data_IF_665615128387
#
_entry.id   IF_665615128387
#
_cell.length_a   1.000
_cell.length_b   1.000
_cell.length_c   1.000
_cell.angle_alpha   90.00
_cell.angle_beta   90.00
_cell.angle_gamma   90.00
#
_symmetry.space_group_name_H-M   'P 1'
#
loop_
_entity.id
_entity.type
_entity.pdbx_description
1 polymer ?
#
# COMPACT_ATOMS: atom_id res chain seq x y z
N UNK A 1 88.62 -34.93 -44.85
CA UNK A 1 87.15 -33.77 -44.93
C UNK A 1 86.47 -33.56 -43.71
N UNK A 2 86.88 -32.58 -43.12
CA UNK A 2 85.98 -31.86 -41.72
C UNK A 2 84.64 -31.12 -41.68
N UNK A 3 83.86 -31.56 -41.37
CA UNK A 3 82.48 -30.26 -42.19
C UNK A 3 82.41 -30.18 -40.54
N UNK A 4 82.75 -28.38 -40.92
CA UNK A 4 82.26 -27.62 -39.65
C UNK A 4 80.68 -27.10 -39.45
N UNK A 5 80.30 -27.89 -38.62
CA UNK A 5 78.68 -27.24 -38.24
C UNK A 5 78.25 -26.16 -37.49
N UNK A 6 77.68 -25.19 -37.83
CA UNK A 6 78.22 -23.81 -37.23
C UNK A 6 76.52 -24.20 -36.42
N UNK A 7 76.21 -24.12 -35.12
CA UNK A 7 75.38 -23.69 -34.40
C UNK A 7 74.65 -22.78 -34.25
N UNK A 8 73.78 -22.06 -35.03
CA UNK A 8 72.65 -20.90 -34.68
C UNK A 8 72.08 -20.86 -33.45
N UNK A 9 72.54 -20.24 -32.64
CA UNK A 9 70.79 -19.99 -31.28
C UNK A 9 69.86 -19.06 -31.67
N UNK A 10 68.93 -19.30 -31.32
CA UNK A 10 68.34 -18.22 -31.40
C UNK A 10 67.95 -17.13 -30.35
N UNK A 11 68.04 -16.12 -30.27
CA UNK A 11 67.85 -14.86 -28.96
C UNK A 11 66.17 -14.77 -29.31
N UNK A 12 65.52 -15.37 -27.72
CA UNK A 12 64.13 -15.08 -27.07
C UNK A 12 64.59 -13.82 -26.80
N UNK A 13 63.45 -13.08 -27.54
CA UNK A 13 63.04 -11.85 -27.18
C UNK A 13 62.02 -11.87 -25.97
N UNK A 14 62.21 -11.61 -25.14
CA UNK A 14 60.98 -11.49 -24.17
C UNK A 14 60.68 -10.16 -23.87
N UNK A 15 59.29 -10.31 -24.51
CA UNK A 15 58.18 -9.14 -24.37
C UNK A 15 57.82 -9.31 -23.01
N UNK A 16 57.84 -8.03 -22.51
CA UNK A 16 56.95 -7.87 -20.98
C UNK A 16 55.92 -6.95 -21.33
N UNK A 17 54.87 -7.68 -21.14
CA UNK A 17 53.39 -6.79 -20.92
C UNK A 17 53.34 -6.82 -19.51
N UNK A 18 52.54 -5.29 -19.66
CA UNK A 18 52.33 -4.27 -18.58
C UNK A 18 50.98 -5.08 -18.17
N UNK A 19 50.63 -5.31 -17.66
CA UNK A 19 49.23 -5.24 -16.85
C UNK A 19 48.61 -3.89 -17.25
N UNK A 20 47.75 -3.31 -17.85
CA UNK A 20 46.48 -2.72 -17.88
C UNK A 20 45.79 -2.47 -17.02
N UNK A 21 45.75 -2.02 -15.95
CA UNK A 21 45.02 -1.51 -14.82
C UNK A 21 43.78 -1.08 -15.03
N UNK A 22 42.81 -1.60 -15.91
CA UNK A 22 41.46 -0.63 -16.09
C UNK A 22 41.03 -0.43 -14.68
N UNK A 23 40.97 0.89 -14.14
CA UNK A 23 40.10 1.22 -13.11
C UNK A 23 38.70 1.29 -13.36
N UNK A 24 37.75 0.47 -12.89
CA UNK A 24 36.67 0.32 -12.84
C UNK A 24 36.09 1.46 -11.61
N UNK A 25 35.20 2.46 -12.54
CA UNK A 25 34.09 3.21 -11.88
C UNK A 25 33.54 2.95 -11.23
N UNK A 26 33.45 3.10 -9.80
CA UNK A 26 32.24 2.51 -9.39
C UNK A 26 31.13 3.46 -9.94
N UNK A 27 30.19 3.22 -10.04
CA UNK A 27 28.63 3.44 -10.52
C UNK A 27 28.34 3.52 -9.59
N UNK A 28 29.05 4.42 -8.22
CA UNK A 28 27.12 4.75 -7.22
C UNK A 28 26.27 5.04 -7.67
N UNK A 29 25.03 4.09 -7.96
CA UNK A 29 23.78 4.98 -8.40
C UNK A 29 23.50 5.92 -7.34
N UNK A 30 23.35 6.70 -7.70
CA UNK A 30 22.52 8.38 -6.57
C UNK A 30 21.49 7.39 -6.37
N UNK A 31 21.62 7.81 -4.83
CA UNK A 31 20.66 7.61 -3.57
C UNK A 31 19.29 8.33 -4.31
N UNK A 32 17.80 8.08 -4.04
CA UNK A 32 16.82 8.24 -4.72
C UNK A 32 16.45 9.50 -3.04
N UNK A 33 16.71 10.37 -4.36
CA UNK A 33 16.32 11.92 -3.56
C UNK A 33 15.16 12.33 -3.34
N UNK A 34 14.82 11.97 -1.84
CA UNK A 34 13.54 12.82 -1.38
C UNK A 34 13.10 14.08 -2.18
N UNK A 35 12.01 13.69 -2.75
CA UNK A 35 11.40 15.15 -3.18
C UNK A 35 10.24 15.30 -2.24
N UNK A 36 10.44 16.09 -1.14
CA UNK A 36 9.67 16.35 0.27
C UNK A 36 8.54 17.22 -0.35
N UNK A 37 8.67 18.26 -1.03
CA UNK A 37 7.28 18.70 -1.92
C UNK A 37 6.40 17.93 -2.98
N UNK A 38 6.69 17.18 -3.41
CA UNK A 38 6.00 16.45 -4.61
C UNK A 38 5.42 15.14 -3.55
N UNK A 39 6.20 14.60 -3.13
CA UNK A 39 5.91 13.26 -2.15
C UNK A 39 4.60 13.83 -0.91
N UNK A 40 4.77 14.76 -0.02
CA UNK A 40 3.65 15.24 0.71
C UNK A 40 2.39 15.93 -0.36
N UNK A 41 2.67 16.22 -1.57
CA UNK A 41 1.30 16.52 -2.11
C UNK A 41 0.50 15.24 -2.88
N UNK A 42 1.21 14.00 -3.18
CA UNK A 42 0.92 12.86 -3.26
C UNK A 42 0.07 12.21 -2.18
N UNK A 43 0.99 12.52 -0.65
CA UNK A 43 0.31 12.00 0.41
C UNK A 43 -1.08 12.41 0.77
N UNK A 44 -1.01 13.60 0.19
CA UNK A 44 -2.49 14.50 0.71
C UNK A 44 -3.47 13.74 -0.07
N UNK A 45 -3.68 13.45 -1.36
CA UNK A 45 -4.60 12.71 -2.29
C UNK A 45 -4.52 11.33 -1.99
N UNK A 46 -3.52 10.63 -0.89
CA UNK A 46 -4.12 9.13 -0.16
C UNK A 46 -4.77 9.28 0.69
N UNK A 47 -4.31 10.60 1.47
CA UNK A 47 -5.06 10.92 3.19
C UNK A 47 -6.42 11.27 2.56
N UNK A 48 -6.96 11.96 1.91
CA UNK A 48 -8.08 12.13 1.49
C UNK A 48 -9.29 11.04 1.42
N UNK A 49 -8.74 9.68 0.59
CA UNK A 49 -8.89 8.46 0.83
C UNK A 49 -9.15 7.62 1.89
N UNK A 50 -8.07 8.02 2.34
CA UNK A 50 -7.92 6.99 3.79
C UNK A 50 -8.43 7.23 4.82
N UNK A 51 -8.66 8.81 4.91
CA UNK A 51 -10.20 9.43 6.15
C UNK A 51 -10.84 9.53 5.96
N UNK A 52 -11.34 9.25 4.51
CA UNK A 52 -12.78 9.55 4.25
C UNK A 52 -13.62 8.07 5.15
N UNK A 53 -15.09 8.60 4.90
CA UNK A 53 -15.74 7.69 5.76
C UNK A 53 -15.84 6.08 5.14
N UNK A 54 -15.41 5.77 3.83
CA UNK A 54 -15.72 4.72 2.89
C UNK A 54 -14.82 4.00 3.31
N UNK A 55 -13.78 4.14 4.17
CA UNK A 55 -12.50 3.60 4.22
C UNK A 55 -12.53 3.09 5.55
N UNK A 56 -12.11 4.67 6.68
CA UNK A 56 -11.63 4.73 7.71
C UNK A 56 -13.01 4.12 8.84
N UNK A 57 -14.45 3.80 8.15
CA UNK A 57 -15.66 3.22 9.04
C UNK A 57 -15.21 1.71 9.39
N UNK A 58 -14.49 1.43 8.30
CA UNK A 58 -13.97 -0.29 8.49
C UNK A 58 -12.83 -0.78 8.88
N UNK A 59 -12.03 0.83 8.97
CA UNK A 59 -10.36 0.77 9.76
C UNK A 59 -10.67 1.37 11.17
N UNK A 60 -11.25 0.71 12.23
CA UNK A 60 -11.30 1.03 13.35
C UNK A 60 -10.65 0.60 14.17
N UNK A 61 -9.97 1.69 15.59
CA UNK A 61 -9.40 0.96 16.80
C UNK A 61 -9.91 -0.28 17.56
N UNK A 62 -11.55 0.24 17.79
CA UNK A 62 -11.86 -0.97 18.11
C UNK A 62 -13.26 -1.97 18.26
N UNK A 63 -13.41 -2.97 18.27
CA UNK A 63 -13.94 -3.67 18.25
C UNK A 63 -15.30 -3.39 17.37
N UNK A 64 -15.96 -2.12 16.83
CA UNK A 64 -17.15 -1.67 16.28
C UNK A 64 -17.40 -0.73 15.28
N UNK A 65 -17.68 -2.11 14.10
CA UNK A 65 -17.96 -1.03 12.75
C UNK A 65 -18.26 0.17 12.97
N UNK A 66 -18.23 1.18 11.92
CA UNK A 66 -18.91 2.54 12.06
C UNK A 66 -19.83 2.26 10.46
N UNK A 67 -20.61 3.59 10.27
CA UNK A 67 -21.75 3.63 9.60
C UNK A 67 -21.59 4.92 9.14
N UNK A 68 -21.44 5.74 7.76
CA UNK A 68 -21.98 7.06 7.85
C UNK A 68 -22.97 7.52 6.88
N UNK A 69 -23.89 8.18 6.77
CA UNK A 69 -25.09 8.38 6.06
C UNK A 69 -24.76 8.65 4.30
N UNK A 70 -25.66 8.97 3.51
CA UNK A 70 -25.08 9.16 2.46
C UNK A 70 -24.17 10.43 1.85
N UNK A 71 -24.89 11.19 2.53
CA UNK A 71 -24.00 12.52 2.78
C UNK A 71 -22.90 12.78 3.91
N UNK A 72 -22.20 11.64 4.49
CA UNK A 72 -21.22 11.71 5.54
C UNK A 72 -22.00 12.46 6.28
N UNK A 73 -23.04 12.56 7.15
CA UNK A 73 -23.56 12.64 8.48
C UNK A 73 -22.24 12.47 9.33
N UNK A 74 -22.91 12.76 10.63
CA UNK A 74 -22.14 12.29 11.82
C UNK A 74 -21.89 10.20 11.61
N UNK A 75 -20.53 10.22 11.94
CA UNK A 75 -20.18 8.76 11.88
C UNK A 75 -20.66 7.73 13.25
N UNK A 76 -21.90 6.89 12.86
CA UNK A 76 -22.04 6.50 13.81
C UNK A 76 -21.81 4.53 14.31
N UNK A 77 -21.87 4.31 15.45
CA UNK A 77 -22.19 2.91 15.94
C UNK A 77 -22.64 2.13 15.17
N UNK A 78 -22.03 0.95 14.68
CA UNK A 78 -22.47 0.11 13.52
C UNK A 78 -24.44 -0.78 14.29
N UNK A 79 -25.36 -0.29 13.66
CA UNK A 79 -26.52 -1.02 14.65
C UNK A 79 -26.64 -2.62 14.95
N UNK A 80 -27.33 -3.18 15.56
CA UNK A 80 -27.67 -4.48 15.86
C UNK A 80 -26.57 -5.26 16.74
N UNK A 81 -25.71 -4.49 17.23
CA UNK A 81 -24.24 -4.79 18.41
C UNK A 81 -23.39 -5.59 17.43
N UNK A 82 -22.91 -5.63 16.55
CA UNK A 82 -22.03 -5.88 15.47
C UNK A 82 -20.29 -5.67 15.62
N UNK A 83 -19.90 -6.54 16.27
CA UNK A 83 -18.82 -6.92 16.48
C UNK A 83 -17.55 -7.20 15.59
N UNK A 84 -15.99 -7.14 15.75
CA UNK A 84 -15.23 -7.55 14.96
C UNK A 84 -15.52 -8.72 15.07
N UNK A 85 -15.40 -9.77 16.00
CA UNK A 85 -15.35 -11.35 16.55
C UNK A 85 -13.94 -11.29 17.23
N UNK A 86 -14.33 -12.46 18.12
CA UNK A 86 -13.30 -12.78 18.92
C UNK A 86 -11.79 -13.43 18.55
N UNK A 87 -12.04 -13.59 17.39
CA UNK A 87 -10.74 -14.81 16.41
C UNK A 87 -9.93 -13.32 15.64
N UNK A 88 -10.00 -11.99 15.84
CA UNK A 88 -9.75 -10.96 15.22
C UNK A 88 -9.74 -10.86 14.05
N UNK A 89 -10.43 -11.84 13.27
CA UNK A 89 -10.39 -12.11 11.80
C UNK A 89 -10.91 -10.46 11.49
N UNK A 90 -11.81 -9.85 11.81
CA UNK A 90 -12.87 -8.93 11.13
C UNK A 90 -14.46 -9.28 10.93
N UNK A 91 -14.52 -11.07 10.36
CA UNK A 91 -15.70 -10.94 9.77
C UNK A 91 -17.13 -11.01 10.42
N UNK A 92 -17.08 -10.77 12.06
CA UNK A 92 -17.82 -10.50 13.24
C UNK A 92 -17.80 -11.93 13.81
N UNK A 93 -18.80 -11.97 14.75
CA UNK A 93 -18.85 -12.82 15.73
C UNK A 93 -19.81 -14.36 15.08
N UNK A 94 -19.94 -14.95 15.63
CA UNK A 94 -19.66 -16.31 15.03
C UNK A 94 -21.77 -16.80 14.70
N UNK A 95 -22.29 -16.15 15.85
CA UNK A 95 -23.68 -15.58 16.22
C UNK A 95 -24.35 -14.81 15.25
N UNK A 96 -23.04 -13.70 14.59
CA UNK A 96 -23.62 -12.73 13.86
C UNK A 96 -22.38 -12.48 12.97
N UNK A 97 -22.22 -12.77 11.56
CA UNK A 97 -21.17 -12.57 10.00
C UNK A 97 -21.60 -11.42 9.86
N UNK A 98 -20.91 -10.61 9.58
CA UNK A 98 -21.48 -9.50 8.39
C UNK A 98 -21.51 -9.96 7.35
N UNK A 99 -21.47 -11.16 7.09
CA UNK A 99 -22.27 -11.99 5.86
C UNK A 99 -23.62 -12.28 5.57
N UNK A 100 -23.84 -11.88 6.90
CA UNK A 100 -25.50 -12.58 7.65
C UNK A 100 -26.48 -11.17 6.58
N UNK A 101 -25.67 -9.94 6.62
CA UNK A 101 -26.49 -9.15 5.82
C UNK A 101 -25.61 -8.68 5.09
N UNK A 102 -24.38 -8.37 4.78
CA UNK A 102 -23.41 -8.14 3.30
C UNK A 102 -22.71 -9.11 2.83
N UNK A 103 -23.95 -9.03 1.32
CA UNK A 103 -23.50 -9.88 0.79
C UNK A 103 -22.15 -9.44 0.00
N UNK A 104 -22.46 -10.33 -1.36
CA UNK A 104 -20.90 -9.94 -2.55
C UNK A 104 -21.17 -9.05 -3.11
N UNK A 105 -22.42 -8.55 -2.92
CA UNK A 105 -22.87 -6.94 -3.96
C UNK A 105 -23.41 -6.52 -3.32
N UNK A 106 -24.03 -5.09 -3.35
CA UNK A 106 -24.76 -3.94 -3.12
C UNK A 106 -26.55 -4.41 -3.20
N UNK A 107 -27.04 -4.54 -2.08
CA UNK A 107 -28.29 -4.85 -2.21
C UNK A 107 -29.00 -3.43 -3.23
N UNK A 108 -30.07 -4.08 -3.75
CA UNK A 108 -30.76 -3.02 -4.92
C UNK A 108 -31.86 -2.50 -4.01
N UNK A 109 -32.49 -3.17 -2.79
CA UNK A 109 -33.47 -1.87 -1.63
C UNK A 109 -32.75 -0.38 -1.96
N UNK A 110 -33.63 0.18 -2.05
CA UNK A 110 -33.40 1.45 -1.23
C UNK A 110 -32.98 1.55 0.49
N UNK A 111 -31.83 2.52 0.70
CA UNK A 111 -31.25 2.10 2.33
C UNK A 111 -30.74 0.54 2.38
N UNK A 112 -31.02 -0.37 1.37
CA UNK A 112 -30.44 -1.76 1.45
C UNK A 112 -28.80 -1.74 1.97
N UNK A 113 -28.41 -2.65 2.88
CA UNK A 113 -27.06 -3.00 3.02
C UNK A 113 -26.27 -3.21 2.39
N UNK A 114 -25.18 -2.30 2.19
CA UNK A 114 -23.93 -2.50 1.48
C UNK A 114 -23.67 -3.93 0.89
N UNK A 115 -22.84 -4.26 0.05
CA UNK A 115 -22.33 -5.63 0.27
C UNK A 115 -21.11 -5.35 -1.07
N UNK A 116 -19.82 -6.40 -0.49
CA UNK A 116 -18.30 -6.70 -1.33
C UNK A 116 -18.18 -8.02 -0.98
N UNK A 117 -17.22 -8.72 -1.86
CA UNK A 117 -16.75 -9.86 -1.51
C UNK A 117 -15.98 -9.62 -0.53
N UNK A 118 -15.99 -10.91 0.94
CA UNK A 118 -15.65 -11.00 2.30
C UNK A 118 -15.28 -10.06 2.82
N UNK A 119 -16.79 -8.82 2.91
CA UNK A 119 -16.80 -7.76 3.90
C UNK A 119 -16.58 -8.24 5.34
N UNK A 120 -16.09 -7.49 5.90
CA UNK A 120 -14.98 -7.64 7.00
C UNK A 120 -14.53 -6.09 7.68
N UNK A 121 -13.86 -6.42 8.94
CA UNK A 121 -13.32 -5.03 9.68
C UNK A 121 -11.91 -5.37 8.79
N UNK A 122 -11.09 -4.18 9.08
CA UNK A 122 -9.48 -4.07 8.87
C UNK A 122 -9.10 -4.62 10.30
N UNK A 123 -8.06 -4.88 10.42
CA UNK A 123 -7.46 -5.42 11.25
C UNK A 123 -7.33 -3.88 12.61
N UNK A 124 -7.03 -4.28 13.72
CA UNK A 124 -7.45 -2.76 14.70
C UNK A 124 -6.39 -2.16 14.75
N UNK A 125 -4.79 -2.78 14.34
CA UNK A 125 -3.67 -2.03 14.27
C UNK A 125 -3.99 -1.05 13.18
N UNK A 126 -4.62 -1.40 12.22
CA UNK A 126 -4.70 -0.69 11.30
C UNK A 126 -5.72 0.30 10.78
N UNK A 127 -5.63 1.12 12.24
CA UNK A 127 -7.36 2.14 12.50
C UNK A 127 -6.92 3.49 11.89
N UNK A 128 -7.74 4.16 10.91
CA UNK A 128 -7.55 5.44 10.48
C UNK A 128 -8.61 6.31 11.26
N UNK A 129 -10.19 5.36 11.43
CA UNK A 129 -10.94 6.98 11.98
C UNK A 129 -10.18 7.71 13.15
N UNK A 130 -10.46 9.04 13.08
CA UNK A 130 -10.20 9.89 14.25
C UNK A 130 -8.74 10.33 13.88
N UNK A 131 -7.63 9.59 13.04
CA UNK A 131 -6.10 9.27 12.85
C UNK A 131 -5.66 10.86 12.32
N UNK A 132 -5.19 11.45 12.37
CA UNK A 132 -4.17 12.28 11.97
C UNK A 132 -3.20 11.93 10.50
N UNK A 133 -3.25 12.66 9.63
CA UNK A 133 -2.93 12.59 8.36
C UNK A 133 -0.97 12.48 8.81
N UNK A 134 -0.62 12.36 9.64
CA UNK A 134 0.95 12.05 9.75
C UNK A 134 0.63 10.64 10.68
N UNK A 135 -0.45 10.38 11.42
CA UNK A 135 -0.78 9.06 12.40
C UNK A 135 -0.79 7.73 10.93
N UNK A 136 -1.68 8.03 10.03
CA UNK A 136 -2.08 7.36 9.06
C UNK A 136 -0.96 6.77 7.96
N UNK A 137 -0.51 7.89 8.08
CA UNK A 137 0.78 7.88 7.90
C UNK A 137 1.98 7.07 7.93
N UNK A 138 2.19 7.32 8.83
CA UNK A 138 3.13 6.29 9.82
C UNK A 138 2.97 4.88 10.20
N UNK A 139 1.42 4.84 10.19
CA UNK A 139 0.74 3.54 10.13
C UNK A 139 0.95 2.96 9.32
N UNK A 140 0.71 3.16 7.68
CA UNK A 140 0.94 2.16 6.74
C UNK A 140 2.62 1.80 6.32
N UNK A 141 3.13 2.64 6.84
CA UNK A 141 4.48 2.55 6.86
C UNK A 141 5.48 1.67 7.38
N UNK A 142 4.36 0.93 8.83
CA UNK A 142 4.92 0.05 10.09
C UNK A 142 4.56 -1.27 9.86
N UNK A 143 5.67 -1.57 9.79
CA UNK A 143 5.22 -3.79 9.30
C UNK A 143 4.28 -4.12 10.59
N UNK A 144 4.45 -3.81 11.58
CA UNK A 144 4.01 -4.51 12.77
C UNK A 144 2.27 -3.77 12.88
N UNK A 145 1.97 -2.76 11.80
CA UNK A 145 0.80 -2.38 11.92
C UNK A 145 -0.11 -2.38 10.49
N UNK A 146 0.23 -2.68 9.73
CA UNK A 146 0.10 -2.42 8.36
C UNK A 146 -0.43 -4.44 7.47
N UNK A 147 -0.30 -5.73 8.58
CA UNK A 147 0.33 -6.70 8.19
C UNK A 147 0.99 -7.13 7.35
N UNK A 148 2.12 -6.74 7.92
CA UNK A 148 3.96 -6.90 6.80
C UNK A 148 3.45 -6.66 5.48
N UNK A 149 3.34 -5.71 5.11
CA UNK A 149 3.24 -5.63 3.40
C UNK A 149 3.74 -4.29 3.33
N UNK A 150 4.83 -4.73 2.28
CA UNK A 150 5.53 -3.55 1.78
C UNK A 150 4.39 -1.98 0.84
N UNK A 151 5.19 -0.63 1.00
CA UNK A 151 4.02 -0.01 0.14
C UNK A 151 3.47 -0.56 -1.10
N UNK A 152 4.09 -1.42 -1.59
CA UNK A 152 3.54 -1.49 -3.20
C UNK A 152 2.51 -2.64 -2.68
N UNK A 153 2.50 -3.66 -2.04
CA UNK A 153 1.86 -4.79 -1.58
C UNK A 153 -0.17 -3.80 -1.28
N UNK A 154 0.60 -2.27 -0.38
CA UNK A 154 -0.68 -1.00 -0.19
C UNK A 154 -1.02 -0.93 -0.96
N UNK A 155 0.00 -0.71 -2.18
CA UNK A 155 -1.08 0.08 -3.41
C UNK A 155 -1.72 -0.84 -4.08
N UNK A 156 -1.25 -1.56 -4.62
CA UNK A 156 -1.95 -3.02 -5.23
C UNK A 156 -3.22 -3.81 -4.34
N UNK A 157 -3.18 -3.72 -3.07
CA UNK A 157 -4.25 -3.78 -2.26
C UNK A 157 -5.42 -2.76 -2.55
N UNK A 158 -4.76 -1.47 -2.47
CA UNK A 158 -6.04 -0.29 -2.57
C UNK A 158 -6.44 -0.42 -4.37
N UNK A 159 -5.83 -1.06 -5.11
CA UNK A 159 -6.10 -0.79 -6.45
C UNK A 159 -7.10 -2.32 -6.98
N UNK A 160 -6.79 -3.37 -6.07
CA UNK A 160 -6.91 -4.79 -6.38
C UNK A 160 -7.99 -5.51 -5.91
N UNK A 161 -8.15 -4.82 -4.29
CA UNK A 161 -8.99 -5.82 -3.57
C UNK A 161 -10.67 -5.63 -3.74
N UNK A 162 -11.66 -6.47 -3.83
CA UNK A 162 -12.52 -6.14 -4.08
C UNK A 162 -13.61 -5.25 -2.93
N UNK A 163 -13.22 -5.80 -1.60
CA UNK A 163 -13.94 -5.13 -0.47
C UNK A 163 -13.70 -3.45 -0.58
N UNK A 164 -12.34 -3.31 -1.00
CA UNK A 164 -11.74 -1.76 -1.10
C UNK A 164 -12.50 -1.29 -2.43
N UNK A 165 -12.31 -1.53 -3.36
CA UNK A 165 -13.36 -1.29 -4.44
C UNK A 165 -14.45 -0.84 -4.22
N UNK A 166 -15.41 -1.23 -3.40
CA UNK A 166 -16.59 -1.06 -2.81
C UNK A 166 -16.70 0.60 -2.40
N UNK A 167 -15.24 1.27 -1.86
CA UNK A 167 -15.83 2.71 -1.59
C UNK A 167 -15.94 3.76 -2.42
N UNK A 168 -15.10 3.04 -3.86
CA UNK A 168 -15.36 3.88 -5.07
C UNK A 168 -16.81 3.68 -5.66
N UNK A 169 -17.72 2.48 -5.67
CA UNK A 169 -18.92 1.90 -6.02
C UNK A 169 -19.95 1.10 -4.79
N UNK A 170 -20.04 2.79 -4.17
CA UNK A 170 -21.20 2.60 -2.42
C UNK A 170 -22.44 1.96 -3.40
N UNK A 171 -22.37 2.03 -4.24
CA UNK A 171 -24.09 1.82 -4.58
C UNK A 171 -25.29 2.73 -4.12
N UNK A 172 -26.25 3.13 -4.74
CA UNK A 172 -27.70 3.55 -4.58
C UNK A 172 -27.34 4.81 -4.49
N UNK A 173 -27.03 5.51 -3.27
CA UNK A 173 -27.37 6.78 -3.00
C UNK A 173 -26.31 7.52 -1.92
N UNK A 174 -25.29 6.30 -2.10
CA UNK A 174 -24.08 6.41 -1.35
C UNK A 174 -23.24 7.40 -1.73
N UNK A 175 -22.52 8.47 -1.40
CA UNK A 175 -21.35 8.97 -2.03
C UNK A 175 -19.84 8.03 -1.77
N UNK A 176 -19.26 8.09 -3.04
CA UNK A 176 -18.02 7.31 -3.27
C UNK A 176 -16.70 8.04 -2.71
N UNK A 177 -15.71 7.55 -1.93
CA UNK A 177 -14.69 7.92 -2.11
C UNK A 177 -14.03 8.65 -3.03
N UNK A 178 -13.47 9.72 -2.72
CA UNK A 178 -12.66 10.73 -3.77
C UNK A 178 -11.74 10.32 -5.05
N UNK A 179 -11.85 10.50 -6.50
CA UNK A 179 -10.86 9.93 -7.19
C UNK A 179 -11.10 8.65 -7.47
N UNK A 180 -10.52 7.54 -7.71
CA UNK A 180 -10.65 5.97 -7.86
C UNK A 180 -9.81 5.52 -7.32
N UNK A 181 -9.87 4.25 -7.25
CA UNK A 181 -8.89 2.89 -7.11
C UNK A 181 -7.46 2.93 -7.55
N UNK A 182 -7.84 3.08 -9.03
CA UNK A 182 -6.81 3.45 -9.96
C UNK A 182 -5.79 4.85 -9.96
N UNK A 183 -6.34 5.99 -9.41
CA UNK A 183 -5.97 7.06 -9.46
C UNK A 183 -5.31 7.23 -7.79
N UNK A 184 -5.79 6.36 -6.58
CA UNK A 184 -4.95 6.18 -5.51
C UNK A 184 -3.66 5.58 -5.56
N UNK A 185 -3.90 4.44 -6.25
CA UNK A 185 -2.86 3.68 -6.79
C UNK A 185 -1.67 4.37 -7.09
N UNK A 186 -1.86 5.18 -8.43
CA UNK A 186 -0.81 5.94 -8.49
C UNK A 186 -0.28 7.08 -7.67
N UNK A 187 -1.24 7.48 -7.03
CA UNK A 187 -0.61 8.72 -6.27
C UNK A 187 0.17 8.14 -4.90
N UNK A 188 0.14 6.55 -4.64
CA UNK A 188 0.89 5.59 -3.37
C UNK A 188 2.30 5.49 -4.41
N UNK A 189 2.10 5.00 -5.66
CA UNK A 189 3.03 4.74 -6.29
C UNK A 189 4.18 5.98 -6.35
N UNK A 190 3.51 6.90 -7.21
CA UNK A 190 3.93 8.76 -6.75
C UNK A 190 4.95 8.74 -5.60
N UNK A 191 4.18 8.93 -4.72
CA UNK A 191 4.41 9.11 -3.14
C UNK A 191 5.78 8.34 -2.93
N UNK A 192 5.75 6.63 -2.90
CA UNK A 192 6.88 6.38 -3.23
C UNK A 192 7.96 6.38 -3.99
N UNK A 193 7.88 6.72 -5.39
CA UNK A 193 8.96 7.05 -5.91
C UNK A 193 9.56 9.00 -5.15
N UNK A 194 8.61 9.54 -4.74
CA UNK A 194 9.18 10.53 -4.10
C UNK A 194 10.02 10.41 -2.16
N UNK A 195 9.94 8.99 -2.26
CA UNK A 195 10.67 8.75 -0.75
C UNK A 195 9.88 8.44 0.23
N UNK A 196 8.63 8.76 -0.45
CA UNK A 196 7.55 8.24 0.89
C UNK A 196 7.30 9.09 1.83
N UNK A 197 7.48 10.37 2.48
CA UNK A 197 7.76 11.65 3.31
C UNK A 197 6.13 11.19 3.78
N UNK A 198 6.35 11.68 5.10
CA UNK A 198 4.96 11.72 5.99
C UNK A 198 4.95 13.31 6.17
N UNK A 199 3.68 13.66 6.44
CA UNK A 199 3.98 15.47 7.17
C UNK A 199 3.87 15.04 8.49
N UNK A 200 4.74 16.43 9.22
CA UNK A 200 4.44 16.22 11.00
C UNK A 200 3.29 16.32 11.57
N UNK A 201 3.37 15.74 12.99
CA UNK A 201 2.19 15.68 13.68
C UNK A 201 1.80 16.84 14.10
#
# INVERSE_FOLDING_TARGET
MKKLLIMLTPAAILFSAAPFATAQESQTSPSPTVDMAKGLSEWDKIYAVFSHPRCADCHVADDRPRWSGAHYGATSVHAFNVQRGTDGSGFGNPGLRCTTCHFSSNSNALHGPPGAEGWHLAPAEMAWLGKSSAEICAQIKDPARNGDRKLTDVALHVRDDKLVAWGWAPGSDREPAPGSAEATYQAIENWMAAGSPCPMP
#
